data_IF_889889522855
#
_entry.id   IF_889889522855
#
_cell.length_a   1.000
_cell.length_b   1.000
_cell.length_c   1.000
_cell.angle_alpha   90.00
_cell.angle_beta   90.00
_cell.angle_gamma   90.00
#
_symmetry.space_group_name_H-M   'P 1'
#
loop_
_entity.id
_entity.type
_entity.pdbx_description
1 polymer ?
#
# COMPACT_ATOMS: atom_id res chain seq x y z
N UNK A 1 58.61 16.92 -25.62
CA UNK A 1 59.53 16.84 -23.96
C UNK A 1 58.45 16.29 -23.17
N UNK A 2 58.01 14.94 -22.76
CA UNK A 2 58.75 13.83 -22.11
C UNK A 2 58.37 14.69 -20.79
N UNK A 3 58.06 14.15 -19.28
CA UNK A 3 57.75 12.67 -19.08
C UNK A 3 56.65 12.75 -17.38
N UNK A 4 55.74 12.21 -17.47
CA UNK A 4 55.71 10.63 -16.85
C UNK A 4 56.26 10.95 -15.32
N UNK A 5 55.18 10.63 -14.36
CA UNK A 5 55.26 9.47 -13.34
C UNK A 5 53.91 10.31 -12.20
N UNK A 6 52.90 9.87 -12.28
CA UNK A 6 52.23 8.21 -11.34
C UNK A 6 52.75 8.44 -10.04
N UNK A 7 52.25 8.14 -8.50
CA UNK A 7 51.15 6.76 -8.59
C UNK A 7 50.56 7.22 -7.46
N UNK A 8 48.96 7.07 -7.19
CA UNK A 8 48.31 5.84 -6.43
C UNK A 8 47.85 6.32 -4.73
N UNK A 9 46.82 6.27 -4.67
CA UNK A 9 46.07 6.02 -3.59
C UNK A 9 44.35 6.52 -3.25
N UNK A 10 43.38 5.79 -3.74
CA UNK A 10 42.98 4.55 -3.52
C UNK A 10 41.46 4.69 -2.44
N UNK A 11 40.21 4.36 -3.29
CA UNK A 11 38.94 4.37 -3.17
C UNK A 11 38.54 3.27 -2.05
N UNK A 12 37.49 3.85 -1.01
CA UNK A 12 36.98 2.96 -0.38
C UNK A 12 35.46 3.49 -0.43
N UNK A 13 34.78 2.84 -1.37
CA UNK A 13 33.38 2.54 -1.65
C UNK A 13 33.05 1.41 -0.99
N UNK A 14 32.59 1.47 0.35
CA UNK A 14 31.86 0.24 0.67
C UNK A 14 30.62 -0.51 0.52
N UNK A 15 31.13 -1.26 -0.59
CA UNK A 15 29.23 -1.80 -1.07
C UNK A 15 29.23 -2.87 -0.11
N UNK A 16 28.31 -2.83 0.22
CA UNK A 16 27.40 -3.82 0.70
C UNK A 16 26.96 -4.80 -0.25
N UNK A 17 27.82 -5.89 -0.44
CA UNK A 17 27.33 -6.95 -0.93
C UNK A 17 26.77 -7.59 -0.25
N UNK A 18 24.76 -8.06 -0.05
CA UNK A 18 24.23 -8.92 0.18
C UNK A 18 24.54 -10.16 -0.86
N UNK A 19 25.42 -11.15 -0.18
CA UNK A 19 25.09 -12.66 -0.50
C UNK A 19 23.92 -13.08 -1.14
N UNK A 20 23.19 -13.04 -1.58
CA UNK A 20 22.26 -13.84 -2.30
C UNK A 20 22.64 -15.63 -2.28
N UNK A 21 22.13 -16.56 -1.62
CA UNK A 21 22.42 -17.62 -1.80
C UNK A 21 22.07 -18.08 -2.55
N UNK A 22 22.98 -18.17 -3.97
CA UNK A 22 22.70 -18.49 -5.32
C UNK A 22 22.46 -20.07 -5.21
N UNK A 23 21.58 -20.93 -5.17
CA UNK A 23 21.90 -22.45 -5.32
C UNK A 23 22.77 -22.74 -6.89
N UNK A 24 23.90 -22.73 -6.94
CA UNK A 24 24.92 -23.53 -7.36
C UNK A 24 24.65 -25.08 -7.14
N UNK A 25 24.52 -25.52 -7.65
CA UNK A 25 24.83 -27.02 -7.67
C UNK A 25 26.00 -27.47 -7.43
N UNK A 26 26.54 -27.67 -6.90
CA UNK A 26 27.89 -28.44 -7.07
C UNK A 26 27.58 -30.44 -7.13
N UNK A 27 28.17 -30.36 -8.39
CA UNK A 27 28.92 -32.08 -8.98
C UNK A 27 29.65 -32.16 -8.60
N UNK A 28 29.92 -33.57 -7.21
CA UNK A 28 30.75 -34.09 -7.04
C UNK A 28 30.63 -35.68 -6.59
N UNK A 29 31.21 -36.35 -7.59
CA UNK A 29 31.12 -37.96 -7.72
C UNK A 29 31.89 -38.05 -6.60
N UNK A 30 31.28 -38.86 -5.52
CA UNK A 30 32.36 -40.41 -4.96
C UNK A 30 31.25 -41.03 -3.66
N UNK A 31 31.24 -42.29 -3.90
CA UNK A 31 30.69 -43.45 -3.14
C UNK A 31 30.86 -43.64 -2.23
N UNK A 32 29.61 -43.82 -1.13
CA UNK A 32 29.53 -44.32 0.35
C UNK A 32 29.65 -43.22 1.30
N UNK A 33 28.43 -43.25 2.22
CA UNK A 33 28.31 -43.55 3.10
C UNK A 33 27.13 -43.12 3.60
N UNK A 34 26.32 -44.27 4.04
CA UNK A 34 24.93 -43.98 4.63
C UNK A 34 24.57 -43.69 6.18
N UNK A 35 24.39 -42.25 6.36
CA UNK A 35 24.22 -41.65 7.44
C UNK A 35 22.78 -40.15 7.06
N UNK A 36 21.64 -40.99 7.19
CA UNK A 36 20.29 -40.13 7.15
C UNK A 36 20.75 -38.68 7.98
N UNK A 37 20.40 -37.60 6.47
CA UNK A 37 20.19 -36.45 7.34
C UNK A 37 18.68 -35.75 7.34
N UNK A 38 18.09 -35.43 8.65
CA UNK A 38 16.81 -35.39 8.61
C UNK A 38 16.79 -33.77 8.55
N UNK A 39 16.69 -33.34 7.42
CA UNK A 39 16.68 -31.77 6.92
C UNK A 39 16.79 -31.17 5.92
N UNK A 40 16.57 -32.51 4.63
CA UNK A 40 17.44 -31.59 3.35
C UNK A 40 16.10 -31.30 2.76
N UNK A 41 15.98 -29.59 3.48
CA UNK A 41 14.53 -28.62 2.21
C UNK A 41 15.27 -28.64 0.69
N UNK A 42 15.14 -29.63 -0.18
CA UNK A 42 15.01 -30.10 -1.45
C UNK A 42 14.60 -28.63 -2.30
N UNK A 43 15.28 -28.15 -2.77
CA UNK A 43 14.99 -26.91 -3.58
C UNK A 43 13.81 -27.31 -4.78
N UNK A 44 13.35 -28.30 -5.01
CA UNK A 44 12.58 -28.99 -5.61
C UNK A 44 11.25 -28.42 -5.49
N UNK A 45 10.92 -28.04 -6.38
CA UNK A 45 9.23 -27.64 -6.61
C UNK A 45 8.31 -28.44 -6.14
N UNK A 46 7.87 -27.81 -5.11
CA UNK A 46 6.46 -29.12 -4.73
C UNK A 46 5.12 -29.25 -5.13
N UNK A 47 4.94 -27.64 -6.05
CA UNK A 47 3.83 -28.17 -7.27
C UNK A 47 3.97 -28.08 -8.20
N UNK A 48 3.26 -27.31 -9.31
CA UNK A 48 3.52 -26.83 -10.87
C UNK A 48 3.23 -25.47 -10.87
N UNK A 49 2.84 -24.41 -9.68
CA UNK A 49 2.83 -23.18 -8.88
C UNK A 49 3.82 -23.30 -8.64
N UNK A 50 4.21 -23.74 -7.89
CA UNK A 50 5.71 -23.75 -7.44
C UNK A 50 7.16 -23.88 -8.28
N UNK A 51 7.01 -24.77 -9.23
CA UNK A 51 7.92 -24.73 -10.54
C UNK A 51 7.78 -23.30 -11.37
N UNK A 52 6.63 -22.84 -11.36
CA UNK A 52 6.41 -21.28 -11.78
C UNK A 52 6.86 -20.14 -11.27
N UNK A 53 6.57 -20.17 -10.06
CA UNK A 53 6.96 -19.45 -8.83
C UNK A 53 8.71 -18.98 -9.03
N UNK A 54 9.53 -20.02 -8.70
CA UNK A 54 10.41 -20.36 -9.02
C UNK A 54 11.52 -20.17 -10.33
N UNK A 55 10.61 -20.45 -11.19
CA UNK A 55 11.08 -20.01 -12.59
C UNK A 55 10.90 -18.79 -13.42
N UNK A 56 10.07 -18.07 -11.77
CA UNK A 56 9.94 -16.68 -12.10
C UNK A 56 10.85 -15.50 -11.42
N UNK A 57 10.96 -16.28 -10.37
CA UNK A 57 11.99 -15.28 -9.39
C UNK A 57 12.62 -14.89 -9.70
N UNK A 58 13.98 -14.97 -10.53
CA UNK A 58 15.06 -14.19 -11.41
C UNK A 58 15.05 -13.14 -11.83
N UNK A 59 14.25 -13.21 -12.30
CA UNK A 59 12.94 -11.72 -12.68
C UNK A 59 12.61 -10.80 -11.74
N UNK A 60 11.41 -11.70 -11.21
CA UNK A 60 10.15 -11.59 -10.47
C UNK A 60 10.49 -11.11 -8.47
N UNK A 61 11.52 -11.26 -8.07
CA UNK A 61 11.30 -12.20 -6.68
C UNK A 61 12.04 -10.48 -5.97
N UNK A 62 13.02 -10.09 -6.85
CA UNK A 62 13.52 -8.77 -6.17
C UNK A 62 12.88 -7.62 -5.59
N UNK A 63 11.42 -7.85 -6.49
CA UNK A 63 10.53 -6.46 -5.99
C UNK A 63 9.66 -6.75 -5.40
N UNK A 64 9.23 -8.57 -5.44
CA UNK A 64 7.97 -9.24 -4.94
C UNK A 64 8.25 -10.25 -3.89
N UNK A 65 9.40 -10.01 -3.37
CA UNK A 65 9.50 -10.63 -2.00
C UNK A 65 8.87 -9.95 -0.84
N UNK A 66 9.00 -8.38 -0.53
CA UNK A 66 7.97 -7.67 0.38
C UNK A 66 7.13 -6.95 -0.19
N UNK A 67 7.05 -6.18 0.85
CA UNK A 67 5.78 -5.15 0.76
C UNK A 67 4.42 -5.29 0.03
N UNK A 68 3.79 -4.79 -0.55
CA UNK A 68 2.22 -4.95 -0.44
C UNK A 68 1.80 -5.89 -1.61
N UNK A 69 2.91 -6.48 -2.83
CA UNK A 69 3.05 -7.45 -3.32
C UNK A 69 3.96 -8.59 -3.41
N UNK A 70 3.96 -9.04 -2.16
CA UNK A 70 5.07 -10.23 -1.66
C UNK A 70 4.94 -11.20 -2.44
N UNK A 71 4.36 -11.64 -3.83
CA UNK A 71 4.00 -12.77 -4.16
C UNK A 71 4.72 -13.77 -3.79
N UNK A 72 6.21 -13.55 -3.62
CA UNK A 72 7.34 -14.42 -4.02
C UNK A 72 8.02 -14.59 -2.64
N UNK A 73 6.83 -14.39 -1.57
CA UNK A 73 7.53 -14.49 -0.38
C UNK A 73 7.64 -15.78 0.25
N UNK A 74 6.34 -16.54 -0.26
CA UNK A 74 6.10 -18.08 -0.16
C UNK A 74 5.38 -18.69 -1.31
N UNK A 75 5.30 -20.25 -1.35
CA UNK A 75 4.49 -20.18 -2.09
C UNK A 75 2.85 -20.25 -2.30
N UNK A 76 2.44 -19.62 -0.77
CA UNK A 76 0.96 -19.65 -0.59
C UNK A 76 0.89 -18.23 -0.97
N UNK A 77 1.81 -17.11 -0.71
CA UNK A 77 1.80 -15.77 -0.70
C UNK A 77 1.79 -15.70 -2.48
N UNK A 78 2.24 -16.72 -3.15
CA UNK A 78 2.12 -16.71 -4.71
C UNK A 78 0.93 -17.12 -5.01
N UNK A 79 0.41 -18.24 -4.96
CA UNK A 79 -0.77 -18.85 -5.16
C UNK A 79 -2.30 -18.10 -4.68
N UNK A 80 -2.34 -17.63 -3.51
CA UNK A 80 -3.19 -16.68 -3.08
C UNK A 80 -3.04 -15.27 -3.67
N UNK A 81 -1.86 -14.85 -3.70
CA UNK A 81 -2.11 -13.42 -3.96
C UNK A 81 -2.12 -13.28 -5.71
N UNK A 82 -1.64 -13.98 -6.44
CA UNK A 82 -1.53 -13.72 -7.93
C UNK A 82 -1.81 -14.77 -8.52
N UNK A 83 -1.75 -16.02 -8.24
CA UNK A 83 -2.03 -17.30 -9.46
C UNK A 83 -3.93 -17.04 -9.29
N UNK A 84 -4.26 -16.82 -8.05
CA UNK A 84 -6.09 -17.27 -7.97
C UNK A 84 -6.54 -16.07 -7.74
N UNK A 85 -5.97 -15.37 -8.34
CA UNK A 85 -6.34 -13.81 -8.15
C UNK A 85 -6.85 -13.59 -9.72
N UNK A 86 -7.83 -13.51 -10.11
CA UNK A 86 -8.31 -13.11 -11.43
C UNK A 86 -8.20 -11.84 -12.10
N UNK A 87 -7.57 -10.69 -11.15
CA UNK A 87 -7.40 -9.63 -11.34
C UNK A 87 -5.75 -9.91 -12.21
N UNK A 88 -5.21 -10.62 -11.69
CA UNK A 88 -3.63 -11.12 -12.50
C UNK A 88 -4.01 -12.76 -13.22
N UNK A 89 -4.62 -13.32 -12.87
CA UNK A 89 -4.48 -15.12 -13.84
C UNK A 89 -6.16 -15.03 -14.01
N UNK A 90 -6.23 -15.20 -14.97
CA UNK A 90 -7.61 -15.79 -15.11
C UNK A 90 -7.69 -17.31 -15.75
N UNK A 91 -7.66 -18.38 -15.01
CA UNK A 91 -7.82 -19.52 -15.08
C UNK A 91 -8.13 -19.98 -16.51
N UNK A 92 -7.61 -20.52 -17.22
CA UNK A 92 -8.18 -21.46 -18.35
C UNK A 92 -8.50 -19.78 -19.77
N UNK A 93 -7.79 -18.43 -19.68
CA UNK A 93 -7.77 -17.69 -20.35
C UNK A 93 -6.82 -16.84 -20.30
N UNK A 94 -5.34 -17.35 -20.81
CA UNK A 94 -4.20 -16.72 -20.67
C UNK A 94 -3.93 -15.03 -21.64
N UNK A 95 -5.31 -15.49 -22.45
CA UNK A 95 -5.09 -13.87 -23.50
C UNK A 95 -5.94 -12.48 -22.72
N UNK A 96 -7.04 -12.99 -21.75
CA UNK A 96 -7.37 -12.00 -20.63
C UNK A 96 -6.58 -12.24 -19.61
N UNK A 97 -5.54 -12.32 -19.30
CA UNK A 97 -4.62 -12.32 -17.87
C UNK A 97 -4.04 -11.63 -17.93
N UNK A 98 -3.72 -10.47 -16.75
CA UNK A 98 -2.91 -9.54 -16.48
C UNK A 98 -1.59 -9.75 -16.44
N UNK A 99 -0.97 -10.75 -16.36
CA UNK A 99 0.15 -11.20 -15.84
C UNK A 99 1.05 -11.36 -17.23
N UNK A 100 0.35 -12.06 -18.37
CA UNK A 100 0.67 -11.94 -19.76
C UNK A 100 0.95 -10.70 -20.61
N UNK A 101 0.10 -10.08 -20.42
CA UNK A 101 -0.14 -8.68 -20.79
C UNK A 101 0.75 -7.78 -20.45
N UNK A 102 1.20 -8.40 -18.98
CA UNK A 102 2.53 -7.34 -18.21
C UNK A 102 3.80 -7.91 -18.30
N UNK A 103 4.02 -9.23 -19.27
CA UNK A 103 5.27 -10.01 -19.38
C UNK A 103 5.54 -9.72 -21.06
N UNK A 104 4.47 -9.70 -22.23
CA UNK A 104 4.28 -9.34 -23.28
C UNK A 104 4.60 -7.13 -23.86
N UNK A 105 4.39 -6.53 -22.59
CA UNK A 105 4.10 -5.15 -22.40
C UNK A 105 3.13 -4.07 -22.79
N UNK A 106 1.70 -4.22 -22.79
CA UNK A 106 0.91 -4.34 -23.30
C UNK A 106 -0.18 -4.09 -22.32
N UNK A 107 0.04 -4.52 -21.10
CA UNK A 107 -0.68 -4.37 -19.73
C UNK A 107 -1.20 -3.09 -20.05
N UNK A 108 -2.73 -2.50 -19.52
CA UNK A 108 -3.54 -1.27 -19.58
C UNK A 108 -2.95 -0.89 -18.05
N UNK A 109 -2.56 0.77 -18.10
CA UNK A 109 -2.89 1.08 -16.81
C UNK A 109 -1.07 1.94 -16.46
N UNK A 110 -0.83 2.51 -15.79
CA UNK A 110 0.32 3.16 -15.43
C UNK A 110 1.68 2.36 -15.60
N UNK A 111 1.89 0.96 -15.72
CA UNK A 111 2.94 -0.12 -15.65
C UNK A 111 2.52 -1.02 -16.22
N UNK A 112 2.55 -0.67 -17.76
CA UNK A 112 2.51 -1.53 -19.15
C UNK A 112 3.43 -3.10 -18.89
N UNK A 113 4.59 -2.92 -18.27
CA UNK A 113 5.52 -4.36 -18.80
C UNK A 113 5.67 -4.41 -17.20
N UNK A 114 5.96 -5.93 -17.06
CA UNK A 114 6.52 -6.44 -15.61
C UNK A 114 7.75 -7.55 -16.48
N UNK A 115 9.07 -7.78 -15.61
CA UNK A 115 9.68 -6.85 -14.97
C UNK A 115 10.02 -5.46 -15.35
N UNK A 116 9.97 -4.26 -14.76
CA UNK A 116 10.18 -2.68 -15.24
C UNK A 116 11.75 -2.72 -15.69
N UNK A 117 11.84 -2.06 -16.66
CA UNK A 117 13.41 -2.10 -17.43
C UNK A 117 13.66 -2.79 -18.75
N UNK A 118 13.58 -3.73 -18.43
CA UNK A 118 14.14 -4.95 -19.35
C UNK A 118 13.15 -5.73 -20.13
N UNK A 119 12.55 -5.58 -20.97
CA UNK A 119 11.41 -6.97 -21.60
C UNK A 119 11.75 -7.88 -21.67
N UNK A 120 10.50 -8.58 -21.06
CA UNK A 120 10.68 -10.31 -20.51
C UNK A 120 11.16 -11.23 -21.83
N UNK A 121 10.60 -11.25 -22.91
CA UNK A 121 11.11 -11.95 -24.23
C UNK A 121 13.23 -11.39 -24.08
N UNK A 122 13.60 -10.36 -23.35
CA UNK A 122 15.03 -10.28 -23.64
C UNK A 122 15.65 -10.91 -22.43
N UNK A 123 14.95 -10.82 -21.18
CA UNK A 123 15.63 -11.52 -20.17
C UNK A 123 15.27 -13.23 -20.58
N UNK A 124 14.72 -13.48 -21.05
CA UNK A 124 14.74 -15.16 -21.90
C UNK A 124 16.07 -15.39 -22.63
N UNK A 125 15.86 -14.31 -23.96
CA UNK A 125 17.61 -14.26 -24.56
C UNK A 125 18.41 -14.11 -23.99
N UNK A 126 18.92 -13.60 -22.82
CA UNK A 126 19.97 -13.36 -22.17
C UNK A 126 20.28 -14.31 -21.36
N UNK A 127 19.04 -15.28 -21.49
CA UNK A 127 19.60 -16.59 -20.12
C UNK A 127 18.80 -16.22 -18.34
N UNK A 128 19.09 -14.72 -18.14
CA UNK A 128 18.48 -14.17 -16.66
C UNK A 128 16.94 -15.20 -16.63
N UNK A 129 16.15 -15.53 -17.67
CA UNK A 129 14.73 -16.60 -17.06
C UNK A 129 14.78 -17.26 -17.94
N UNK A 130 14.86 -18.57 -17.53
CA UNK A 130 14.59 -20.00 -18.43
C UNK A 130 12.77 -20.01 -18.93
N UNK A 131 11.91 -19.30 -18.15
CA UNK A 131 10.48 -19.90 -18.38
C UNK A 131 9.86 -18.74 -19.52
N UNK A 132 9.66 -19.27 -20.76
CA UNK A 132 8.81 -18.16 -22.03
C UNK A 132 7.34 -18.32 -21.36
N UNK A 133 7.16 -16.82 -22.31
CA UNK A 133 5.67 -16.74 -22.19
C UNK A 133 4.29 -17.76 -22.42
N UNK A 134 4.88 -18.05 -23.18
CA UNK A 134 4.17 -19.32 -24.13
C UNK A 134 4.33 -20.88 -22.66
N UNK A 135 5.04 -20.75 -21.80
CA UNK A 135 5.22 -21.82 -20.65
C UNK A 135 4.01 -21.18 -19.96
N UNK A 136 4.26 -20.10 -19.70
CA UNK A 136 3.05 -19.41 -18.50
C UNK A 136 1.69 -19.05 -18.93
N UNK A 137 1.64 -19.00 -20.63
CA UNK A 137 0.13 -19.58 -21.23
C UNK A 137 -0.05 -20.41 -20.89
N UNK A 138 0.43 -21.47 -20.91
CA UNK A 138 -0.30 -23.09 -21.20
C UNK A 138 -0.33 -23.59 -19.90
N UNK A 139 0.24 -22.63 -19.12
CA UNK A 139 0.00 -23.14 -17.22
C UNK A 139 -1.10 -22.26 -17.08
N UNK A 140 -1.92 -21.17 -17.24
CA UNK A 140 -2.50 -20.61 -16.97
C UNK A 140 -3.72 -21.55 -18.14
N UNK A 141 -3.69 -22.19 -18.80
CA UNK A 141 -4.47 -22.60 -19.65
C UNK A 141 -4.81 -23.70 -18.69
N UNK A 142 -3.95 -24.37 -18.21
CA UNK A 142 -4.14 -25.67 -17.30
C UNK A 142 -4.31 -25.79 -15.80
N UNK A 143 -4.23 -24.41 -15.24
CA UNK A 143 -4.44 -24.32 -13.97
C UNK A 143 -5.63 -25.19 -13.36
N UNK A 144 -5.00 -25.71 -12.24
CA UNK A 144 -6.26 -26.12 -11.72
C UNK A 144 -7.31 -25.20 -10.93
N UNK A 145 -8.43 -25.87 -10.36
CA UNK A 145 -9.16 -24.84 -9.86
C UNK A 145 -8.78 -24.57 -8.52
N UNK A 146 -9.42 -22.97 -8.47
CA UNK A 146 -8.85 -22.49 -6.87
C UNK A 146 -9.60 -24.01 -5.72
N UNK A 147 -8.32 -23.80 -4.77
CA UNK A 147 -8.36 -25.05 -3.46
C UNK A 147 -9.62 -23.88 -2.71
N UNK A 148 -10.57 -24.60 -1.70
CA UNK A 148 -11.20 -23.91 -1.07
C UNK A 148 -10.50 -23.10 -0.10
N UNK A 149 -9.61 -23.74 0.39
CA UNK A 149 -8.61 -22.86 1.66
C UNK A 149 -8.36 -21.53 0.70
N UNK A 150 -7.92 -21.19 -0.13
CA UNK A 150 -7.75 -20.14 -0.70
C UNK A 150 -8.37 -19.25 -2.24
N UNK A 151 -9.90 -18.92 -1.43
CA UNK A 151 -10.68 -18.46 -2.38
C UNK A 151 -10.61 -17.05 -1.58
N UNK A 152 -9.54 -16.44 -0.82
CA UNK A 152 -9.38 -15.58 -0.50
C UNK A 152 -7.36 -15.16 -0.22
N UNK A 153 -6.37 -14.27 -0.26
CA UNK A 153 -5.49 -14.11 0.28
C UNK A 153 -5.47 -14.71 2.23
N UNK A 154 -4.03 -15.69 1.69
CA UNK A 154 -3.81 -15.76 3.17
C UNK A 154 -3.23 -14.25 4.27
N UNK A 155 -3.93 -13.46 4.98
CA UNK A 155 -3.84 -12.78 5.22
C UNK A 155 -1.61 -12.68 6.16
N UNK A 156 -1.51 -13.05 6.58
CA UNK A 156 -0.71 -13.79 7.72
C UNK A 156 1.33 -13.89 6.55
N UNK A 157 0.47 -14.07 5.40
CA UNK A 157 1.71 -13.76 4.07
C UNK A 157 2.19 -12.88 4.10
N UNK A 158 1.29 -11.36 4.30
CA UNK A 158 1.62 -10.27 3.81
C UNK A 158 1.85 -9.08 4.73
N UNK A 159 3.13 -9.40 4.88
CA UNK A 159 3.85 -8.13 6.16
C UNK A 159 3.73 -6.70 6.09
N UNK A 160 2.93 -6.33 4.78
CA UNK A 160 2.46 -4.88 4.81
C UNK A 160 1.16 -5.09 4.20
N UNK A 161 0.10 -4.19 4.47
CA UNK A 161 -0.92 -4.59 3.42
C UNK A 161 -1.59 -2.87 3.18
N UNK A 162 -2.43 -2.33 2.18
CA UNK A 162 -3.17 -1.02 2.68
C UNK A 162 -4.15 -1.64 3.61
N UNK A 163 -4.69 -0.46 4.48
CA UNK A 163 -5.68 -0.13 5.28
C UNK A 163 -7.10 -0.63 4.88
N UNK A 164 -7.87 -1.65 5.01
CA UNK A 164 -9.37 -1.34 4.78
C UNK A 164 -9.73 -0.57 4.83
N UNK A 165 -11.06 -0.20 4.79
CA UNK A 165 -12.14 1.58 4.23
C UNK A 165 -12.50 1.64 6.15
N UNK A 166 -12.57 0.67 6.83
CA UNK A 166 -13.01 0.70 8.17
C UNK A 166 -11.79 1.17 9.11
N UNK A 167 -10.24 0.66 8.68
CA UNK A 167 -9.50 0.90 9.39
C UNK A 167 -9.09 2.38 8.74
N UNK A 168 -9.20 2.89 7.98
CA UNK A 168 -9.13 4.48 7.04
C UNK A 168 -9.65 5.18 8.36
N UNK A 169 -11.53 4.80 8.46
CA UNK A 169 -12.08 5.55 8.83
C UNK A 169 -11.83 5.58 10.46
N UNK A 170 -11.27 4.58 11.38
CA UNK A 170 -11.37 4.29 12.98
C UNK A 170 -9.26 5.77 12.95
N UNK A 171 -8.69 4.86 11.87
CA UNK A 171 -7.32 5.18 12.69
C UNK A 171 -7.27 6.93 11.99
N UNK A 172 -8.30 7.22 11.33
CA UNK A 172 -8.39 8.89 10.43
C UNK A 172 -8.88 9.72 12.19
N UNK A 173 -10.14 9.00 12.60
CA UNK A 173 -11.20 9.31 13.76
C UNK A 173 -10.20 10.02 14.83
N UNK A 174 -9.18 8.61 15.62
CA UNK A 174 -8.43 8.50 16.37
C UNK A 174 -7.14 9.94 15.93
N UNK A 175 -6.58 9.48 15.23
CA UNK A 175 -5.45 10.17 14.95
C UNK A 175 -5.33 11.93 14.80
N UNK A 176 -6.40 12.24 14.05
CA UNK A 176 -7.72 13.49 13.95
C UNK A 176 -7.74 14.25 15.25
N UNK A 177 -8.06 13.42 16.14
CA UNK A 177 -9.07 13.93 17.34
C UNK A 177 -10.42 13.59 16.92
N UNK A 178 -10.84 13.79 16.36
CA UNK A 178 -12.12 13.68 15.69
C UNK A 178 -13.06 12.31 16.22
N UNK A 179 -14.54 12.56 16.63
CA UNK A 179 -15.20 11.72 17.11
C UNK A 179 -16.75 11.88 16.03
N UNK A 180 -17.35 10.58 16.48
CA UNK A 180 -18.42 11.04 15.63
C UNK A 180 -19.33 12.46 15.57
N UNK A 181 -19.47 13.03 16.71
CA UNK A 181 -20.13 14.53 17.00
C UNK A 181 -20.02 15.27 16.15
N UNK A 182 -18.59 15.07 15.79
CA UNK A 182 -18.12 15.82 14.74
C UNK A 182 -18.58 16.11 13.27
N UNK A 183 -19.15 15.16 13.09
CA UNK A 183 -19.84 14.48 12.11
C UNK A 183 -21.30 14.59 11.93
N UNK A 184 -22.22 14.53 12.46
CA UNK A 184 -23.35 14.45 12.75
C UNK A 184 -23.93 15.56 13.84
N UNK A 185 -25.31 15.89 13.20
CA UNK A 185 -26.05 16.90 14.07
C UNK A 185 -26.17 16.28 15.11
N UNK A 186 -26.02 16.57 16.19
CA UNK A 186 -26.32 16.34 18.15
C UNK A 186 -26.92 17.46 19.10
N UNK A 187 -27.90 18.43 18.07
CA UNK A 187 -28.53 19.17 18.43
C UNK A 187 -30.20 18.40 19.46
N UNK A 188 -30.45 17.56 19.20
CA UNK A 188 -31.17 16.89 19.62
C UNK A 188 -30.40 15.57 21.17
N UNK A 189 -30.81 15.55 21.98
CA UNK A 189 -29.96 15.10 23.20
C UNK A 189 -29.94 13.37 23.48
N UNK A 190 -31.18 12.98 22.00
CA UNK A 190 -31.58 11.85 21.98
C UNK A 190 -30.90 11.17 20.27
N UNK A 191 -29.99 11.79 20.29
CA UNK A 191 -29.25 11.75 18.43
C UNK A 191 -28.89 10.27 18.28
N UNK A 192 -28.51 9.77 19.12
CA UNK A 192 -27.58 8.39 18.73
C UNK A 192 -28.82 7.14 19.06
N UNK A 193 -29.96 7.78 19.58
CA UNK A 193 -31.02 6.79 19.45
C UNK A 193 -32.24 7.04 17.71
N UNK A 194 -31.46 7.76 16.75
CA UNK A 194 -32.19 8.65 15.76
C UNK A 194 -31.34 7.91 14.84
N UNK A 195 -31.73 8.73 13.56
CA UNK A 195 -31.05 8.69 12.27
C UNK A 195 -29.99 9.66 12.29
N UNK A 196 -28.83 9.36 12.05
CA UNK A 196 -27.63 10.37 11.78
C UNK A 196 -27.76 11.28 10.94
N UNK A 197 -28.46 12.39 11.44
CA UNK A 197 -28.21 13.63 10.15
C UNK A 197 -26.52 14.40 10.37
N UNK A 198 -26.00 13.68 9.12
CA UNK A 198 -25.10 14.53 9.17
C UNK A 198 -24.92 15.33 8.56
N UNK A 199 -23.91 16.42 9.13
CA UNK A 199 -23.77 17.54 8.64
C UNK A 199 -23.44 18.19 7.62
N UNK A 200 -24.15 18.92 6.93
CA UNK A 200 -23.70 19.38 5.19
C UNK A 200 -22.40 19.92 4.66
N UNK A 201 -21.93 19.38 3.88
CA UNK A 201 -20.02 19.72 3.40
C UNK A 201 -19.29 19.11 4.55
N UNK A 202 -18.75 18.10 5.38
CA UNK A 202 -18.67 17.65 6.11
C UNK A 202 -17.80 16.59 5.70
N UNK A 203 -18.22 15.88 4.60
CA UNK A 203 -17.58 14.67 4.09
C UNK A 203 -17.94 13.22 4.91
N UNK A 204 -19.23 13.32 5.43
CA UNK A 204 -19.04 12.38 6.22
C UNK A 204 -19.21 10.61 5.75
N UNK A 205 -18.67 9.56 5.87
CA UNK A 205 -18.21 8.07 5.63
C UNK A 205 -18.84 7.65 6.50
N UNK A 206 -19.61 6.38 5.88
CA UNK A 206 -20.20 5.66 7.31
C UNK A 206 -20.69 4.38 6.28
N UNK A 207 -19.93 2.95 6.81
CA UNK A 207 -20.73 1.86 6.38
C UNK A 207 -22.23 1.16 6.16
N UNK A 208 -22.81 1.08 5.26
CA UNK A 208 -23.94 0.70 4.87
C UNK A 208 -24.57 -0.17 5.38
N UNK A 209 -23.53 -1.38 6.21
CA UNK A 209 -23.90 -2.20 7.15
C UNK A 209 -23.86 -2.43 8.57
N UNK A 210 -22.96 -1.24 9.43
CA UNK A 210 -22.63 -0.37 10.49
C UNK A 210 -24.30 0.41 11.35
N UNK A 211 -24.44 -0.74 12.05
CA UNK A 211 -25.32 0.12 12.66
C UNK A 211 -24.89 1.80 13.40
N UNK A 212 -25.75 2.68 13.32
CA UNK A 212 -27.37 2.51 12.87
C UNK A 212 -27.73 2.36 11.67
N UNK A 213 -26.79 2.48 10.10
CA UNK A 213 -26.85 2.29 8.97
C UNK A 213 -27.31 0.79 8.97
N UNK A 214 -27.90 0.39 9.60
CA UNK A 214 -28.84 -0.96 8.89
C UNK A 214 -30.19 -0.74 7.84
N UNK A 215 -30.86 0.79 8.12
CA UNK A 215 -31.58 1.12 7.50
C UNK A 215 -30.97 2.36 6.33
N UNK A 216 -31.50 2.81 4.82
CA UNK A 216 -31.02 3.62 4.44
C UNK A 216 -32.04 4.81 4.63
N UNK A 217 -32.82 4.99 5.83
CA UNK A 217 -33.32 6.12 6.86
C UNK A 217 -32.43 6.71 7.71
N UNK A 218 -30.98 6.18 8.50
CA UNK A 218 -30.36 6.16 9.50
C UNK A 218 -29.19 7.11 9.14
N UNK A 219 -29.01 7.39 8.01
CA UNK A 219 -27.62 8.25 7.98
C UNK A 219 -28.56 9.07 6.75
N UNK A 220 -28.49 10.49 7.13
CA UNK A 220 -28.97 11.95 6.17
C UNK A 220 -28.03 11.79 4.64
N UNK A 221 -27.08 11.77 5.07
CA UNK A 221 -26.65 12.19 3.70
C UNK A 221 -26.64 10.22 3.20
N UNK A 222 -26.52 10.79 1.44
CA UNK A 222 -27.01 9.48 0.72
C UNK A 222 -25.85 8.83 0.27
N UNK A 223 -24.52 9.42 0.66
CA UNK A 223 -23.39 9.36 -0.87
C UNK A 223 -22.64 8.65 0.76
N UNK A 224 -23.00 8.76 1.56
CA UNK A 224 -21.93 8.14 2.88
C UNK A 224 -21.60 6.92 2.56
N UNK A 225 -22.68 5.95 2.33
CA UNK A 225 -22.17 4.55 1.69
C UNK A 225 -21.34 4.58 0.69
N UNK A 226 -21.31 5.42 -0.48
CA UNK A 226 -20.86 5.28 -1.87
C UNK A 226 -19.28 5.94 -1.33
N UNK A 227 -18.96 6.57 -0.70
CA UNK A 227 -17.80 7.09 0.22
C UNK A 227 -17.41 6.07 0.26
N UNK A 228 -17.58 5.31 1.41
CA UNK A 228 -16.74 3.82 2.00
C UNK A 228 -16.98 2.84 0.75
N UNK A 229 -17.49 2.53 0.15
CA UNK A 229 -17.30 0.72 -1.01
C UNK A 229 -16.32 2.03 -1.93
N UNK A 230 -16.36 3.46 -2.15
CA UNK A 230 -15.07 3.68 -2.54
C UNK A 230 -14.18 3.66 -2.11
N UNK A 231 -13.66 4.08 -1.39
CA UNK A 231 -12.56 3.46 -0.33
C UNK A 231 -12.25 1.98 -0.77
N UNK A 232 -12.56 1.43 -0.85
CA UNK A 232 -12.88 -0.63 -0.95
C UNK A 232 -13.86 -0.93 0.19
N UNK A 233 -14.59 -0.48 0.82
CA UNK A 233 -15.21 -0.66 2.05
C UNK A 233 -16.51 -1.61 1.21
N UNK A 234 -16.59 -3.26 2.31
CA UNK A 234 -17.58 -4.04 1.92
C UNK A 234 -19.15 -3.37 1.98
N UNK A 235 -20.38 -4.07 1.46
CA UNK A 235 -21.66 -4.06 2.14
C UNK A 235 -21.98 -5.41 2.42
N UNK A 236 -22.39 -5.91 3.50
CA UNK A 236 -22.74 -7.49 3.51
C UNK A 236 -24.54 -7.53 3.71
N UNK A 237 -25.11 -6.42 3.73
CA UNK A 237 -26.54 -6.41 3.46
C UNK A 237 -26.83 -6.55 1.46
N UNK A 238 -26.29 -5.95 0.50
CA UNK A 238 -25.85 -5.73 -0.83
C UNK A 238 -24.87 -6.52 -0.94
N UNK A 239 -24.54 -7.86 -0.77
CA UNK A 239 -23.84 -8.81 -0.69
C UNK A 239 -22.55 -8.16 -1.93
N UNK A 240 -21.93 -6.96 -1.21
CA UNK A 240 -20.88 -6.78 -1.85
C UNK A 240 -19.66 -6.67 -0.97
N UNK A 241 -18.42 -7.70 -1.81
CA UNK A 241 -17.26 -7.69 -1.26
C UNK A 241 -16.41 -6.70 -0.91
N UNK A 242 -15.49 -6.69 -0.06
CA UNK A 242 -14.62 -5.62 -0.08
C UNK A 242 -13.33 -5.62 -1.01
N UNK A 243 -12.97 -4.76 -1.61
CA UNK A 243 -11.88 -4.37 -2.30
C UNK A 243 -10.95 -3.44 -1.87
N UNK A 244 -10.09 -4.74 -1.37
CA UNK A 244 -8.36 -4.58 -0.84
C UNK A 244 -7.48 -3.49 -2.04
N UNK A 245 -8.17 -3.83 -3.32
CA UNK A 245 -6.77 -2.69 -4.02
C UNK A 245 -6.97 -1.32 -3.96
N UNK A 246 -5.90 -0.38 -4.68
CA UNK A 246 -5.76 1.05 -4.68
C UNK A 246 -6.54 1.52 -6.07
N UNK A 247 -7.77 1.75 -6.15
CA UNK A 247 -7.97 2.28 -7.57
C UNK A 247 -8.54 3.68 -7.63
N UNK A 248 -8.67 3.56 -8.68
CA UNK A 248 -9.09 5.94 -9.46
C UNK A 248 -10.13 6.06 -8.21
N UNK A 249 -11.40 5.61 -7.75
CA UNK A 249 -12.03 5.91 -6.73
C UNK A 249 -11.98 5.85 -5.54
N UNK A 250 -10.97 5.45 -5.11
CA UNK A 250 -9.96 4.94 -3.51
C UNK A 250 -9.30 5.88 -3.49
N UNK A 251 -8.42 6.73 -4.69
CA UNK A 251 -7.80 7.47 -4.43
C UNK A 251 -8.66 8.69 -4.35
N UNK A 252 -9.25 9.00 -5.43
CA UNK A 252 -10.29 9.97 -5.20
C UNK A 252 -10.98 10.30 -4.25
N UNK A 253 -11.44 9.40 -3.86
CA UNK A 253 -12.17 9.46 -2.28
C UNK A 253 -11.35 9.81 -0.84
N UNK A 254 -9.86 8.89 -0.96
CA UNK A 254 -9.15 9.68 -0.10
C UNK A 254 -8.60 10.86 -0.46
N UNK A 255 -8.20 11.73 -0.72
CA UNK A 255 -8.19 12.91 -1.19
C UNK A 255 -8.93 14.04 -0.90
N UNK A 256 -10.50 13.43 -0.93
CA UNK A 256 -11.49 14.03 -0.57
C UNK A 256 -11.63 14.24 0.99
N UNK A 257 -11.70 12.78 1.34
CA UNK A 257 -11.53 12.68 2.55
C UNK A 257 -10.78 13.82 3.19
N UNK A 258 -9.40 13.39 2.93
CA UNK A 258 -8.11 13.68 4.12
C UNK A 258 -7.90 15.21 4.27
N UNK A 259 -8.97 15.92 3.05
CA UNK A 259 -8.70 17.08 3.04
C UNK A 259 -10.48 17.96 4.08
N UNK A 260 -11.50 17.43 3.80
CA UNK A 260 -12.63 17.45 4.45
C UNK A 260 -12.73 17.42 6.25
N UNK A 261 -11.71 16.28 6.27
CA UNK A 261 -11.43 15.80 7.67
C UNK A 261 -10.55 16.05 8.60
N UNK A 262 -9.16 16.90 7.54
CA UNK A 262 -8.14 17.68 8.12
C UNK A 262 -9.29 19.33 8.33
N UNK A 263 -9.50 19.42 7.77
CA UNK A 263 -10.59 20.96 7.79
C UNK A 263 -10.99 20.79 9.19
N UNK A 264 -11.57 19.78 9.25
CA UNK A 264 -12.57 19.14 10.74
C UNK A 264 -11.36 19.28 11.58
N UNK A 265 -10.48 18.75 11.89
CA UNK A 265 -9.73 18.79 12.70
C UNK A 265 -9.18 19.88 13.22
N UNK A 266 -8.48 20.67 12.13
CA UNK A 266 -8.09 21.61 12.18
C UNK A 266 -8.78 23.51 12.95
N UNK A 267 -10.46 23.00 12.56
CA UNK A 267 -11.34 24.29 13.00
C UNK A 267 -11.94 23.46 14.61
N UNK A 268 -11.66 22.22 14.86
CA UNK A 268 -11.84 21.93 16.28
C UNK A 268 -10.97 22.44 17.43
N UNK A 269 -11.74 23.32 17.82
CA UNK A 269 -11.56 23.96 18.89
C UNK A 269 -10.65 22.91 19.96
N UNK A 270 -9.06 23.63 20.38
CA UNK A 270 -8.36 22.72 21.52
C UNK A 270 -8.31 21.37 20.94
N UNK A 271 -7.79 20.84 19.78
CA UNK A 271 -7.71 19.94 19.22
C UNK A 271 -6.06 20.01 19.39
N UNK A 272 -5.63 19.21 20.29
CA UNK A 272 -4.22 19.05 20.35
C UNK A 272 -3.49 17.95 19.38
N UNK A 273 -4.44 16.91 18.95
CA UNK A 273 -3.95 15.87 17.87
C UNK A 273 -3.50 16.43 16.64
N UNK A 274 -3.67 17.51 16.02
CA UNK A 274 -3.39 18.32 15.13
C UNK A 274 -2.57 19.40 14.84
N UNK A 275 -2.90 20.53 16.26
CA UNK A 275 -2.69 21.51 16.48
C UNK A 275 -2.23 21.02 18.21
N UNK A 276 -0.82 20.69 18.37
CA UNK A 276 -0.50 20.47 19.71
C UNK A 276 0.51 21.73 20.29
N UNK A 277 1.30 21.91 19.81
CA UNK A 277 2.55 23.33 19.81
C UNK A 277 1.77 24.63 18.89
N UNK A 278 1.17 24.29 18.94
CA UNK A 278 0.76 25.38 18.02
C UNK A 278 -0.88 26.17 17.98
N UNK A 279 -1.22 27.50 17.62
CA UNK A 279 -2.41 27.68 17.51
C UNK A 279 -2.59 28.50 16.15
N UNK A 280 -3.81 29.04 15.45
CA UNK A 280 -3.63 29.14 13.84
C UNK A 280 -3.23 30.62 14.12
N UNK A 281 -2.95 31.55 15.03
CA UNK A 281 -2.33 32.62 15.09
C UNK A 281 -0.63 32.59 15.18
N UNK A 282 0.19 31.47 15.13
CA UNK A 282 1.43 30.70 15.28
C UNK A 282 1.71 30.79 13.11
N UNK A 283 2.97 31.53 12.93
CA UNK A 283 3.16 31.65 11.58
C UNK A 283 4.59 31.14 11.53
N UNK A 284 5.13 30.88 10.69
CA UNK A 284 6.60 30.34 10.19
C UNK A 284 7.34 32.11 10.68
N UNK A 285 6.84 33.07 10.96
CA UNK A 285 7.38 34.32 11.23
C UNK A 285 7.02 34.67 12.40
N UNK A 286 5.93 34.35 13.19
CA UNK A 286 5.78 34.73 14.57
C UNK A 286 6.20 33.63 15.44
N UNK A 287 6.63 32.02 15.07
CA UNK A 287 6.87 30.92 15.99
C UNK A 287 6.92 30.15 15.53
N UNK A 288 8.66 30.31 14.74
CA UNK A 288 8.69 29.44 13.27
C UNK A 288 9.16 27.83 14.24
N UNK A 289 10.01 28.07 15.45
CA UNK A 289 10.45 26.75 16.08
C UNK A 289 8.97 25.84 16.78
N UNK A 290 7.74 26.39 16.99
CA UNK A 290 6.51 26.02 17.22
C UNK A 290 6.31 25.40 16.34
N UNK A 291 6.17 26.07 14.92
CA UNK A 291 5.67 25.25 13.56
C UNK A 291 6.89 23.84 13.24
N UNK A 292 7.91 24.29 13.29
CA UNK A 292 8.80 22.81 13.16
C UNK A 292 8.55 22.04 14.06
N UNK A 293 8.17 22.30 15.36
CA UNK A 293 7.61 21.09 16.55
C UNK A 293 6.61 20.58 16.07
N UNK A 294 5.70 21.42 15.68
CA UNK A 294 4.25 20.69 15.43
C UNK A 294 4.26 19.76 14.32
N UNK A 295 4.93 20.28 13.09
CA UNK A 295 5.33 19.65 11.65
C UNK A 295 5.89 17.95 12.30
N UNK A 296 7.24 17.67 13.21
CA UNK A 296 7.25 16.93 13.38
C UNK A 296 6.47 16.12 14.49
N UNK A 297 5.74 16.41 15.18
CA UNK A 297 4.73 15.97 16.32
C UNK A 297 3.60 15.45 14.89
N UNK A 298 3.21 15.65 14.67
CA UNK A 298 1.95 15.42 13.29
C UNK A 298 2.58 14.10 12.49
N UNK A 299 3.53 14.70 12.06
CA UNK A 299 3.98 13.56 11.71
C UNK A 299 4.31 12.29 12.03
N UNK A 300 4.63 12.47 13.86
CA UNK A 300 4.87 10.85 14.36
C UNK A 300 3.38 10.64 14.41
N UNK A 301 2.55 11.49 14.84
CA UNK A 301 1.35 10.58 15.23
C UNK A 301 0.72 10.12 13.90
N UNK A 302 0.97 10.56 12.91
CA UNK A 302 0.28 10.05 11.64
C UNK A 302 0.72 9.11 11.08
N UNK A 303 2.13 8.56 11.46
CA UNK A 303 3.06 7.68 10.07
C UNK A 303 4.07 7.05 10.99
N UNK A 304 3.56 6.89 12.72
CA UNK A 304 4.21 6.50 13.93
C UNK A 304 5.90 6.20 14.09
N UNK A 305 6.42 7.21 12.94
CA UNK A 305 7.37 7.34 12.94
C UNK A 305 8.23 9.31 12.94
N UNK A 306 8.90 9.50 13.68
CA UNK A 306 9.45 10.96 13.55
C UNK A 306 10.01 11.00 12.03
N UNK A 307 9.90 12.28 11.15
CA UNK A 307 10.22 12.37 10.07
C UNK A 307 11.73 12.68 10.08
N UNK A 308 12.93 12.15 9.39
CA UNK A 308 14.20 12.65 8.86
C UNK A 308 14.31 14.06 9.05
N UNK A 309 15.42 14.83 8.43
CA UNK A 309 15.40 16.38 8.36
C UNK A 309 14.99 16.70 7.20
N UNK A 310 15.53 16.03 5.93
CA UNK A 310 15.53 16.18 4.41
C UNK A 310 13.70 15.94 4.41
N UNK A 311 12.72 15.00 5.16
CA UNK A 311 11.15 14.88 4.81
C UNK A 311 10.86 16.41 5.69
N UNK A 312 11.22 16.37 7.07
CA UNK A 312 10.78 17.78 7.94
C UNK A 312 10.58 19.17 6.86
N UNK A 313 11.87 18.93 6.31
CA UNK A 313 12.35 20.25 5.51
C UNK A 313 11.14 20.71 4.15
N UNK A 314 10.92 19.20 3.16
CA UNK A 314 10.20 19.31 2.27
C UNK A 314 9.08 18.97 2.66
N UNK A 315 8.39 18.54 3.76
CA UNK A 315 7.19 18.96 4.20
C UNK A 315 6.72 20.40 4.60
N UNK A 316 7.63 21.46 5.53
CA UNK A 316 8.28 22.52 5.72
C UNK A 316 8.14 23.79 4.50
N UNK A 317 8.89 23.38 3.38
CA UNK A 317 9.12 24.07 2.32
C UNK A 317 7.82 24.09 0.79
N UNK A 318 7.37 22.43 0.66
CA UNK A 318 6.80 22.77 -0.18
C UNK A 318 5.31 22.18 0.23
N UNK A 319 4.73 22.09 1.71
CA UNK A 319 3.62 21.91 1.88
C UNK A 319 3.12 23.04 2.58
N UNK A 320 3.92 23.28 3.76
CA UNK A 320 3.31 24.36 4.97
C UNK A 320 3.42 25.77 4.28
N UNK A 321 4.92 26.03 3.73
CA UNK A 321 4.93 27.41 3.40
C UNK A 321 4.18 28.07 2.26
N UNK A 322 3.71 27.42 1.32
CA UNK A 322 3.02 28.10 0.21
C UNK A 322 1.68 27.82 0.48
N UNK A 323 1.36 27.40 1.65
CA UNK A 323 -0.29 27.42 1.76
C UNK A 323 -0.32 28.55 3.13
N UNK A 324 0.24 28.77 3.88
CA UNK A 324 0.41 29.74 4.90
C UNK A 324 0.42 31.29 4.47
N UNK A 325 0.97 31.16 3.01
CA UNK A 325 1.18 32.33 2.43
C UNK A 325 -0.32 33.13 2.27
N UNK A 326 -1.18 31.97 2.13
CA UNK A 326 -2.50 32.06 2.08
C UNK A 326 -3.26 32.07 3.10
N UNK A 327 -3.34 31.16 3.97
CA UNK A 327 -4.17 31.01 5.22
C UNK A 327 -3.21 30.15 6.26
N UNK A 328 -2.74 30.71 7.53
CA UNK A 328 -2.36 29.38 8.37
C UNK A 328 -3.42 28.21 8.42
N UNK A 329 -4.64 28.40 8.56
CA UNK A 329 -5.83 27.24 8.54
C UNK A 329 -5.32 25.97 7.22
N UNK A 330 -5.05 26.86 6.14
CA UNK A 330 -4.58 25.98 4.74
C UNK A 330 -3.86 25.47 4.86
N UNK A 331 -2.61 26.07 5.28
CA UNK A 331 -0.97 25.39 5.50
C UNK A 331 -1.31 24.03 6.77
N UNK A 332 -2.08 23.82 7.94
CA UNK A 332 -2.27 23.17 8.51
C UNK A 332 -3.05 21.67 8.01
N UNK A 333 -3.84 22.22 7.04
CA UNK A 333 -5.42 21.59 6.20
C UNK A 333 -4.19 20.35 5.56
N UNK A 334 -3.49 21.08 4.80
CA UNK A 334 -2.60 20.68 3.80
C UNK A 334 -1.87 19.41 4.07
N UNK A 335 -0.56 19.67 5.42
CA UNK A 335 0.16 19.46 5.73
C UNK A 335 -0.55 17.79 6.37
N UNK A 336 -1.69 18.03 7.20
CA UNK A 336 -2.44 16.61 7.90
C UNK A 336 -3.11 15.89 6.70
N UNK A 337 -3.35 16.45 5.26
CA UNK A 337 -3.92 15.85 4.12
C UNK A 337 -2.31 15.19 3.63
N UNK A 338 -1.60 15.95 3.54
CA UNK A 338 -0.36 15.05 2.75
C UNK A 338 0.10 13.85 3.89
N UNK A 339 0.09 14.25 4.83
CA UNK A 339 0.38 12.93 6.00
C UNK A 339 -0.30 11.31 5.43
N UNK A 340 -1.89 11.99 5.52
CA UNK A 340 -2.66 11.22 5.30
C UNK A 340 -2.60 10.63 3.73
N UNK A 341 -2.39 11.16 3.11
CA UNK A 341 -1.51 10.71 1.34
C UNK A 341 -0.61 9.78 1.64
N UNK A 342 -0.16 10.13 2.58
CA UNK A 342 1.90 9.47 2.84
C UNK A 342 1.20 7.59 2.19
N UNK A 343 2.19 7.27 1.68
CA UNK A 343 2.19 5.57 1.19
C UNK A 343 2.30 5.35 2.56
N UNK A 344 3.26 5.51 3.60
CA UNK A 344 3.20 4.72 4.60
C UNK A 344 2.10 4.82 6.25
N UNK A 345 0.87 5.93 5.69
CA UNK A 345 -0.59 6.32 5.96
C UNK A 345 -0.76 5.23 5.61
N UNK A 346 -0.74 4.95 4.00
CA UNK A 346 -2.36 4.11 3.32
C UNK A 346 -1.36 2.20 3.84
N UNK A 347 -0.35 2.24 4.32
CA UNK A 347 -0.28 0.74 4.32
C UNK A 347 0.04 0.80 6.00
N UNK A 348 0.16 -0.18 6.13
CA UNK A 348 0.29 -0.62 8.05
C UNK A 348 0.92 -2.35 7.41
#
# INVERSE_FOLDING_TARGET
MNTLRSTLMGAALAAVALLAVSCVGKISDAPGDSTEDPGGDSCAAVSKNDEIRLALAPACQGCHLTGNKPFFASLTAFESGLVYNEKYVKRGDPGNSMLIQMLNGVAPGSYPQMPPGQPYNELISNGRVTLTIAQVEDWIRNLPATPAQLEAPVAEEFSVRRLTAEEMIISLMEQLGLTLEDFVSTTDSNWRNKPYVANGGKFFIWPGDWAPGISGEYVSDSRSVERFEALGGGNSLLYRKRDVGFGPSAAQTLVQMSQAWCARAVDKKNNPAVLRYVTLADTSKSNPDAVQKNLRSLSLRMLGQPPSDAEAQALYEQVYLPLEAQNTRLAWIGVCAALIRHPMWITY
#
